data_IF_119426525670
#
_entry.id   IF_119426525670
#
_cell.length_a   1.000
_cell.length_b   1.000
_cell.length_c   1.000
_cell.angle_alpha   90.00
_cell.angle_beta   90.00
_cell.angle_gamma   90.00
#
_symmetry.space_group_name_H-M   'P 1'
#
loop_
_entity.id
_entity.type
_entity.pdbx_description
1 polymer ?
#
# COMPACT_ATOMS: atom_id res chain seq x y z
N UNK A 1 52.13 -29.91 -51.83
CA UNK A 1 52.43 -29.08 -49.73
C UNK A 1 50.72 -28.77 -49.89
N UNK A 2 50.00 -29.56 -48.68
CA UNK A 2 49.19 -29.54 -48.90
C UNK A 2 48.30 -28.78 -47.50
N UNK A 3 48.50 -27.52 -47.19
CA UNK A 3 48.29 -27.06 -45.61
C UNK A 3 46.98 -27.76 -45.35
N UNK A 4 46.78 -27.90 -44.35
CA UNK A 4 45.56 -28.36 -43.14
C UNK A 4 45.30 -27.79 -42.11
N UNK A 5 44.06 -26.63 -42.55
CA UNK A 5 43.61 -26.31 -41.46
C UNK A 5 42.31 -26.65 -40.64
N UNK A 6 43.22 -26.71 -39.58
CA UNK A 6 42.25 -27.25 -38.19
C UNK A 6 41.81 -26.31 -37.37
N UNK A 7 40.39 -26.33 -37.87
CA UNK A 7 39.24 -25.77 -37.22
C UNK A 7 38.79 -26.07 -35.50
N UNK A 8 39.88 -25.06 -34.74
CA UNK A 8 39.30 -25.33 -33.33
C UNK A 8 37.80 -24.82 -32.95
N UNK A 9 37.18 -25.32 -33.04
CA UNK A 9 35.49 -25.74 -32.57
C UNK A 9 35.37 -25.10 -30.84
N UNK A 10 35.19 -23.85 -30.24
CA UNK A 10 35.08 -23.57 -29.28
C UNK A 10 33.35 -23.46 -28.96
N UNK A 11 33.50 -24.81 -28.11
CA UNK A 11 32.24 -24.49 -27.66
C UNK A 11 32.16 -23.77 -26.06
N UNK A 12 31.23 -22.82 -26.15
CA UNK A 12 30.60 -21.91 -24.87
C UNK A 12 29.75 -22.64 -24.18
N UNK A 13 29.87 -23.68 -23.19
CA UNK A 13 29.28 -23.49 -22.32
C UNK A 13 28.79 -22.48 -21.32
N UNK A 14 27.55 -22.46 -21.99
CA UNK A 14 26.36 -21.64 -21.23
C UNK A 14 26.04 -21.85 -19.96
N UNK A 15 26.83 -21.59 -18.95
CA UNK A 15 26.18 -21.79 -17.60
C UNK A 15 24.87 -21.51 -17.19
N UNK A 16 23.62 -21.81 -17.38
CA UNK A 16 22.61 -21.85 -16.79
C UNK A 16 22.47 -21.44 -15.22
N UNK A 17 22.75 -20.52 -14.61
CA UNK A 17 22.59 -20.55 -13.15
C UNK A 17 20.80 -21.18 -13.01
N UNK A 18 20.46 -22.09 -12.98
CA UNK A 18 19.32 -22.73 -12.29
C UNK A 18 19.46 -21.91 -11.31
N UNK A 19 19.02 -20.37 -10.84
CA UNK A 19 18.61 -20.19 -9.26
C UNK A 19 17.50 -20.88 -8.71
N UNK A 20 17.61 -21.76 -8.36
CA UNK A 20 16.89 -22.56 -7.44
C UNK A 20 16.19 -21.64 -6.67
N UNK A 21 14.63 -21.66 -6.67
CA UNK A 21 13.84 -20.76 -6.18
C UNK A 21 13.75 -21.43 -4.27
N UNK A 22 14.22 -20.32 -3.44
CA UNK A 22 13.93 -20.70 -2.48
C UNK A 22 12.93 -20.79 -1.83
N UNK A 23 13.23 -22.05 -1.28
CA UNK A 23 11.33 -22.88 -0.69
C UNK A 23 11.30 -22.20 1.09
N UNK A 24 10.42 -21.26 0.82
CA UNK A 24 10.31 -20.32 2.17
C UNK A 24 8.98 -21.29 2.89
N UNK A 25 9.31 -21.32 4.09
CA UNK A 25 8.63 -21.60 5.25
C UNK A 25 7.72 -20.57 6.57
N UNK A 26 7.28 -20.60 6.68
CA UNK A 26 6.24 -19.35 7.94
C UNK A 26 7.73 -19.25 8.79
N UNK A 27 8.35 -19.95 9.83
CA UNK A 27 9.17 -19.70 10.57
C UNK A 27 10.13 -18.30 9.82
N UNK A 28 10.40 -19.11 8.75
CA UNK A 28 11.76 -17.69 7.64
C UNK A 28 11.24 -16.98 7.41
N UNK A 29 9.73 -16.75 7.07
CA UNK A 29 8.80 -15.46 6.97
C UNK A 29 8.59 -14.45 8.35
N UNK A 30 8.32 -15.24 9.12
CA UNK A 30 8.19 -14.42 10.53
C UNK A 30 9.73 -13.90 10.96
N UNK A 31 10.34 -14.27 10.89
CA UNK A 31 11.72 -13.85 10.90
C UNK A 31 12.46 -12.76 10.20
N UNK A 32 11.89 -12.65 8.86
CA UNK A 32 12.05 -11.46 8.02
C UNK A 32 10.84 -10.06 8.28
N UNK A 33 10.05 -10.50 8.89
CA UNK A 33 9.26 -9.47 9.41
C UNK A 33 9.83 -9.04 10.81
N UNK A 34 9.94 -9.37 11.86
CA UNK A 34 10.98 -8.98 13.10
C UNK A 34 11.86 -8.77 12.65
N UNK A 35 13.25 -9.03 11.55
CA UNK A 35 14.16 -8.65 11.36
C UNK A 35 13.75 -7.10 10.91
N UNK A 36 12.96 -6.89 9.97
CA UNK A 36 12.62 -5.58 9.36
C UNK A 36 11.73 -4.48 9.95
N UNK A 37 11.02 -5.28 11.16
CA UNK A 37 10.32 -4.27 12.47
C UNK A 37 10.96 -4.03 13.10
N UNK A 38 11.66 -4.68 13.99
CA UNK A 38 12.93 -4.33 14.66
C UNK A 38 14.59 -3.36 14.07
N UNK A 39 14.56 -3.42 12.92
CA UNK A 39 15.74 -2.38 12.49
C UNK A 39 14.60 -1.26 12.53
N UNK A 40 13.19 -1.05 11.89
CA UNK A 40 12.64 0.35 11.53
C UNK A 40 12.76 0.47 13.46
N UNK A 41 11.97 0.30 14.51
CA UNK A 41 11.58 0.12 15.66
C UNK A 41 12.78 0.69 16.04
N UNK A 42 14.37 0.29 16.39
CA UNK A 42 15.40 0.72 17.13
C UNK A 42 16.11 2.13 16.41
N UNK A 43 15.93 1.98 15.25
CA UNK A 43 16.04 3.93 14.40
C UNK A 43 15.44 4.60 14.46
N UNK A 44 14.02 4.52 14.41
CA UNK A 44 12.89 5.61 14.71
C UNK A 44 12.18 5.52 15.67
N UNK A 45 11.55 7.32 15.93
CA UNK A 45 10.80 6.73 17.48
C UNK A 45 9.46 6.76 17.27
N UNK A 46 8.43 6.18 18.23
CA UNK A 46 7.32 5.98 17.64
C UNK A 46 6.37 7.43 17.78
N UNK A 47 7.25 8.17 18.45
CA UNK A 47 6.65 9.70 19.19
C UNK A 47 7.13 11.20 17.79
N UNK A 48 6.07 10.42 16.70
CA UNK A 48 6.02 11.28 15.48
C UNK A 48 4.28 11.89 15.01
N UNK A 49 4.89 12.68 14.29
CA UNK A 49 3.01 13.49 13.96
C UNK A 49 2.39 11.86 13.29
N UNK A 50 0.93 12.28 13.02
CA UNK A 50 -0.03 11.29 12.39
C UNK A 50 -0.56 11.79 11.43
N UNK A 51 0.57 11.73 10.37
CA UNK A 51 0.69 12.38 8.86
C UNK A 51 0.67 10.90 8.02
N UNK A 52 0.36 11.33 7.05
CA UNK A 52 0.20 9.90 6.15
C UNK A 52 1.51 8.87 6.05
N UNK A 53 2.51 9.42 5.70
CA UNK A 53 3.90 8.72 5.94
C UNK A 53 4.47 7.96 7.10
N UNK A 54 3.86 8.52 8.07
CA UNK A 54 4.31 7.81 9.42
C UNK A 54 2.94 6.85 9.60
N UNK A 55 1.82 7.19 9.34
CA UNK A 55 0.56 6.42 9.78
C UNK A 55 0.44 5.06 8.68
N UNK A 56 0.82 5.03 7.75
CA UNK A 56 1.32 4.23 6.71
C UNK A 56 2.12 3.00 7.19
N UNK A 57 3.53 3.22 7.89
CA UNK A 57 4.01 2.07 8.76
C UNK A 57 3.16 1.69 9.40
N UNK A 58 2.42 2.15 10.45
CA UNK A 58 1.71 1.41 11.57
C UNK A 58 0.69 0.39 11.04
N UNK A 59 -0.06 0.89 9.76
CA UNK A 59 -1.09 0.25 9.46
C UNK A 59 -0.35 -1.46 8.83
N UNK A 60 0.86 -1.55 8.51
CA UNK A 60 1.36 -3.20 8.61
C UNK A 60 2.10 -3.71 9.41
N UNK A 61 2.64 -2.79 10.79
CA UNK A 61 2.74 -2.85 11.88
C UNK A 61 1.68 -3.43 12.63
N UNK A 62 0.65 -3.04 12.62
CA UNK A 62 -0.50 -3.90 13.14
C UNK A 62 -0.62 -4.90 12.50
N UNK A 63 -0.70 -5.43 11.26
CA UNK A 63 -0.97 -6.22 10.18
C UNK A 63 0.14 -7.39 11.29
N UNK A 64 1.66 -6.79 11.31
CA UNK A 64 2.61 -8.17 12.39
C UNK A 64 1.87 -8.23 13.67
N UNK A 65 1.40 -7.48 14.37
CA UNK A 65 0.85 -7.94 15.52
C UNK A 65 -0.41 -8.49 15.47
N UNK A 66 -1.28 -8.22 14.51
CA UNK A 66 -2.48 -9.27 14.33
C UNK A 66 -1.81 -10.96 13.92
N UNK A 67 -0.57 -11.18 13.02
CA UNK A 67 -0.42 -12.13 12.85
C UNK A 67 0.42 -13.02 14.02
N UNK A 68 1.20 -12.34 14.52
CA UNK A 68 2.10 -12.56 15.64
C UNK A 68 2.22 -12.54 16.86
N UNK A 69 1.16 -12.16 16.90
CA UNK A 69 0.77 -11.72 18.59
C UNK A 69 1.93 -10.85 19.43
N UNK A 70 3.17 -10.49 18.89
CA UNK A 70 4.07 -9.43 20.34
C UNK A 70 3.88 -8.29 20.05
N UNK A 71 3.36 -8.52 21.04
CA UNK A 71 3.05 -7.36 22.04
C UNK A 71 3.94 -5.75 22.14
N UNK A 72 5.60 -6.39 21.25
CA UNK A 72 6.21 -4.92 21.53
C UNK A 72 5.61 -3.97 20.23
N UNK A 73 4.86 -4.96 19.10
CA UNK A 73 4.66 -4.16 18.26
C UNK A 73 3.14 -3.26 18.48
N UNK A 74 2.14 -3.90 19.18
CA UNK A 74 1.36 -2.64 19.55
C UNK A 74 1.63 -2.10 20.64
N UNK A 75 2.73 -1.72 21.51
CA UNK A 75 3.47 -0.96 22.41
C UNK A 75 4.06 0.27 21.54
N UNK A 76 4.38 -0.35 20.71
CA UNK A 76 5.29 0.91 19.67
C UNK A 76 3.87 1.50 19.08
N UNK A 77 2.67 1.08 18.26
CA UNK A 77 1.96 1.86 17.44
C UNK A 77 1.04 2.30 19.12
N UNK A 78 0.91 1.91 20.13
CA UNK A 78 0.35 2.43 21.12
C UNK A 78 1.42 3.82 21.51
N UNK A 79 2.18 4.24 21.40
CA UNK A 79 2.97 5.10 21.81
C UNK A 79 2.72 6.25 20.75
N UNK A 80 2.62 5.75 19.21
CA UNK A 80 2.32 6.65 18.43
C UNK A 80 1.61 7.36 18.40
N UNK A 81 0.03 6.36 19.26
CA UNK A 81 -1.18 7.24 18.95
C UNK A 81 -1.69 7.84 20.15
N UNK A 82 -0.49 7.45 21.26
CA UNK A 82 -1.18 8.07 22.13
C UNK A 82 -0.16 10.27 21.98
N UNK A 83 0.57 9.56 21.43
CA UNK A 83 1.51 10.66 21.31
C UNK A 83 0.33 12.17 20.45
N UNK A 84 -0.32 11.57 19.60
CA UNK A 84 -1.41 12.26 18.70
C UNK A 84 -2.76 12.19 19.49
N UNK A 85 -2.56 12.17 20.86
CA UNK A 85 -4.26 12.49 21.14
C UNK A 85 -4.71 11.68 20.51
N UNK A 86 -4.86 10.40 19.46
CA UNK A 86 -5.67 9.92 18.80
C UNK A 86 -6.48 10.78 17.82
N UNK A 87 -5.97 11.82 17.47
CA UNK A 87 -6.10 12.54 16.31
C UNK A 87 -5.16 12.84 15.11
N UNK A 88 -5.43 13.24 13.95
CA UNK A 88 -4.96 13.50 12.97
C UNK A 88 -5.00 15.02 12.95
N UNK A 89 -5.23 15.94 11.74
CA UNK A 89 -5.60 17.43 11.94
C UNK A 89 -6.52 18.08 13.36
N UNK A 90 -6.16 19.04 13.74
CA UNK A 90 -6.61 19.22 15.11
C UNK A 90 -7.78 20.55 15.00
N UNK A 91 -8.22 21.23 13.86
CA UNK A 91 -9.38 22.06 13.70
C UNK A 91 -10.24 21.64 14.27
N UNK A 92 -10.93 22.27 15.52
CA UNK A 92 -12.26 21.81 16.06
C UNK A 92 -13.28 22.53 14.91
N UNK A 93 -13.29 23.67 14.67
CA UNK A 93 -14.50 23.72 14.18
C UNK A 93 -14.80 23.64 12.58
N UNK A 94 -15.52 22.75 12.28
CA UNK A 94 -16.44 22.37 11.00
C UNK A 94 -16.02 23.19 10.11
N UNK A 95 -16.45 24.38 9.82
CA UNK A 95 -16.69 25.50 9.34
C UNK A 95 -15.00 26.08 8.22
N UNK A 96 -13.89 25.44 9.09
CA UNK A 96 -12.50 25.66 9.17
C UNK A 96 -12.07 24.45 8.36
N UNK A 97 -12.54 23.37 8.53
CA UNK A 97 -12.35 22.37 7.78
C UNK A 97 -11.62 22.24 6.30
N UNK A 98 -10.57 21.80 5.41
CA UNK A 98 -10.09 21.78 4.40
C UNK A 98 -9.58 20.45 4.09
N UNK A 99 -9.63 20.32 2.22
CA UNK A 99 -8.93 19.37 1.96
C UNK A 99 -8.81 19.17 0.45
N UNK A 100 -9.39 20.27 -0.43
CA UNK A 100 -8.90 20.78 -1.72
C UNK A 100 -7.76 20.57 -1.96
N UNK A 101 -6.76 21.05 -1.92
CA UNK A 101 -5.89 21.20 -2.11
C UNK A 101 -4.66 20.16 -1.05
N UNK A 102 -3.55 20.23 -1.51
CA UNK A 102 -2.32 19.38 -0.10
C UNK A 102 -2.37 20.46 0.97
N UNK A 103 -2.14 20.34 2.30
CA UNK A 103 -1.60 20.53 2.96
C UNK A 103 -1.58 19.84 4.41
N UNK A 104 -0.77 20.83 5.25
CA UNK A 104 -0.06 20.25 6.54
C UNK A 104 -0.62 21.06 7.87
N UNK A 105 -1.14 21.92 7.67
CA UNK A 105 -2.30 22.74 8.62
C UNK A 105 -3.21 22.25 9.47
N UNK A 106 -3.46 22.30 10.91
CA UNK A 106 -4.30 21.44 11.26
C UNK A 106 -5.45 21.91 10.99
N UNK A 107 -5.89 22.76 10.04
CA UNK A 107 -7.30 22.72 9.19
C UNK A 107 -7.61 21.67 8.20
N UNK A 108 -6.86 20.90 7.73
CA UNK A 108 -6.78 20.24 6.60
C UNK A 108 -7.33 18.47 7.12
N UNK A 109 -8.79 18.96 8.26
CA UNK A 109 -8.64 18.15 8.87
C UNK A 109 -10.03 16.81 7.79
N UNK A 110 -10.35 17.30 6.44
CA UNK A 110 -10.54 16.79 5.93
C UNK A 110 -9.75 16.00 4.23
N UNK A 111 -8.69 16.37 4.91
CA UNK A 111 -7.76 15.83 3.62
C UNK A 111 -7.05 14.11 4.58
N UNK A 112 -7.20 13.23 3.30
CA UNK A 112 -6.74 11.80 3.32
C UNK A 112 -5.58 11.61 4.21
N UNK A 113 -4.32 12.55 3.98
CA UNK A 113 -3.24 12.32 4.46
C UNK A 113 -3.37 12.54 6.19
N UNK A 114 -4.08 13.25 6.37
CA UNK A 114 -4.71 13.29 8.07
C UNK A 114 -5.76 12.25 8.92
N UNK A 115 -6.16 11.57 7.71
CA UNK A 115 -7.67 10.28 8.03
C UNK A 115 -6.92 9.34 8.23
N UNK A 116 -5.78 9.21 7.66
CA UNK A 116 -5.00 7.61 7.52
C UNK A 116 -4.92 7.08 8.50
N UNK A 117 -4.29 7.81 9.77
CA UNK A 117 -3.90 7.60 11.08
C UNK A 117 -5.36 6.49 12.13
N UNK A 118 -6.43 7.05 11.44
CA UNK A 118 -7.89 6.48 11.74
C UNK A 118 -8.14 4.91 11.86
N UNK A 119 -7.22 4.46 10.49
CA UNK A 119 -7.45 3.11 10.42
C UNK A 119 -6.64 2.28 11.99
N UNK A 120 -4.97 2.85 11.78
CA UNK A 120 -4.77 2.36 12.99
C UNK A 120 -5.41 2.90 14.55
N UNK A 121 -6.07 3.78 14.51
CA UNK A 121 -6.91 4.01 16.15
C UNK A 121 -7.82 3.28 16.04
N UNK A 122 -8.94 2.66 14.98
CA UNK A 122 -10.23 1.86 15.32
C UNK A 122 -9.31 0.17 15.51
N UNK A 123 -8.53 0.06 14.92
CA UNK A 123 -7.58 -1.19 15.07
C UNK A 123 -7.43 -1.42 16.52
N UNK A 124 -6.46 -0.18 17.22
CA UNK A 124 -6.35 -0.59 18.48
C UNK A 124 -7.66 -0.25 19.57
N UNK A 125 -8.36 0.76 19.16
CA UNK A 125 -9.80 0.37 20.12
C UNK A 125 -10.37 -1.29 20.04
N UNK A 126 -10.35 -1.67 18.92
CA UNK A 126 -10.77 -3.40 18.67
C UNK A 126 -10.39 -3.90 19.55
N UNK A 127 -8.70 -4.07 19.79
CA UNK A 127 -8.26 -4.87 20.83
C UNK A 127 -8.55 -4.45 22.02
N UNK A 128 -8.47 -3.48 22.77
CA UNK A 128 -9.17 -2.97 23.81
C UNK A 128 -10.61 -2.85 23.94
N UNK A 129 -11.45 -3.06 23.66
CA UNK A 129 -12.72 -3.57 23.19
C UNK A 129 -12.78 -4.89 23.15
N UNK A 130 -12.64 -5.98 22.67
CA UNK A 130 -12.24 -7.25 22.92
C UNK A 130 -11.50 -7.78 24.09
N UNK A 131 -10.75 -6.74 24.83
CA UNK A 131 -10.20 -7.11 26.19
C UNK A 131 -11.75 -6.57 27.29
N UNK A 132 -12.46 -6.11 27.22
CA UNK A 132 -13.54 -5.83 27.92
C UNK A 132 -13.32 -4.40 28.10
N UNK A 133 -12.86 -3.81 27.51
CA UNK A 133 -12.47 -1.99 27.88
C UNK A 133 -13.25 -1.13 27.05
N UNK A 134 -14.03 -1.47 26.42
CA UNK A 134 -14.80 -0.55 25.35
C UNK A 134 -15.15 0.62 25.53
N UNK A 135 -15.70 0.53 26.75
CA UNK A 135 -16.53 1.68 27.28
C UNK A 135 -15.02 2.81 27.77
N UNK A 136 -13.75 2.68 28.58
CA UNK A 136 -12.94 3.65 28.37
C UNK A 136 -11.96 3.58 27.61
N UNK A 137 -12.07 2.83 26.66
CA UNK A 137 -10.85 2.89 25.43
C UNK A 137 -12.01 4.05 24.42
N UNK A 138 -13.17 4.34 24.56
CA UNK A 138 -14.20 5.25 23.51
C UNK A 138 -13.16 6.46 22.89
N UNK A 139 -12.41 7.36 23.94
CA UNK A 139 -11.68 8.23 23.01
C UNK A 139 -10.62 7.70 22.19
N UNK A 140 -10.41 6.57 21.69
CA UNK A 140 -9.69 6.57 20.87
C UNK A 140 -9.90 6.74 19.57
N UNK A 141 -11.20 6.46 19.48
CA UNK A 141 -12.18 6.32 18.10
C UNK A 141 -12.92 7.91 17.87
N UNK A 142 -13.37 8.78 19.12
CA UNK A 142 -13.56 9.94 19.09
C UNK A 142 -13.63 10.82 17.84
N UNK A 143 -12.43 10.97 17.24
CA UNK A 143 -12.14 11.86 16.40
C UNK A 143 -12.43 11.13 14.69
N UNK A 144 -12.23 9.88 14.77
CA UNK A 144 -12.47 9.30 13.52
C UNK A 144 -13.86 9.16 13.44
N UNK A 145 -14.88 9.25 14.72
CA UNK A 145 -16.47 9.25 14.29
C UNK A 145 -16.94 10.72 14.31
N UNK A 146 -16.04 11.62 14.66
CA UNK A 146 -16.96 13.03 14.26
C UNK A 146 -16.06 13.30 12.85
N UNK A 147 -14.83 13.19 12.19
CA UNK A 147 -15.00 13.41 11.00
C UNK A 147 -14.95 12.71 9.78
N UNK A 148 -15.46 11.41 10.19
CA UNK A 148 -16.11 10.35 8.86
C UNK A 148 -17.77 10.88 9.18
N UNK A 149 -18.24 11.08 10.06
CA UNK A 149 -19.52 11.24 10.18
C UNK A 149 -19.55 12.56 9.43
N UNK A 150 -18.67 13.68 9.43
CA UNK A 150 -19.07 14.58 8.88
C UNK A 150 -19.23 14.70 7.27
N UNK A 151 -18.21 13.84 6.85
CA UNK A 151 -17.90 13.78 5.55
C UNK A 151 -19.20 12.61 4.71
N UNK A 152 -19.91 11.37 5.85
CA UNK A 152 -20.90 10.84 5.74
C UNK A 152 -21.95 11.69 5.24
N UNK A 153 -22.15 12.53 5.93
CA UNK A 153 -23.49 13.55 5.77
C UNK A 153 -23.13 14.40 4.67
N UNK A 154 -21.83 14.92 4.25
CA UNK A 154 -21.94 15.87 3.41
C UNK A 154 -22.27 15.50 2.10
N UNK A 155 -22.36 16.81 1.20
CA UNK A 155 -23.10 16.54 -0.32
C UNK A 155 -21.57 16.35 -1.12
N UNK A 156 -21.11 16.76 -0.65
CA UNK A 156 -19.66 16.74 -1.46
C UNK A 156 -18.90 14.94 -1.99
N UNK A 157 -18.56 14.68 -2.45
CA UNK A 157 -17.78 13.47 -3.08
C UNK A 157 -16.95 14.06 -3.91
N UNK A 158 -15.66 14.68 -3.74
CA UNK A 158 -14.75 14.80 -4.47
C UNK A 158 -13.71 15.44 -2.93
N UNK A 159 -13.74 14.67 -2.15
CA UNK A 159 -12.40 14.54 -1.26
C UNK A 159 -10.79 13.81 -1.41
N UNK A 160 -11.28 12.68 -2.67
CA UNK A 160 -10.24 11.64 -2.80
C UNK A 160 -10.09 12.52 -4.22
N UNK A 161 -9.08 13.27 -4.35
CA UNK A 161 -9.02 14.02 -5.85
C UNK A 161 -8.03 13.31 -6.17
N UNK A 162 -6.92 12.49 -5.29
CA UNK A 162 -5.44 11.79 -5.77
C UNK A 162 -5.85 10.56 -5.38
N UNK A 163 -5.23 9.65 -6.07
CA UNK A 163 -4.89 8.28 -5.81
C UNK A 163 -4.46 7.65 -4.49
N UNK A 164 -3.69 8.66 -4.03
CA UNK A 164 -3.10 7.81 -2.44
C UNK A 164 -4.36 7.89 -1.24
N UNK A 165 -5.53 8.85 -1.53
CA UNK A 165 -6.49 9.19 -0.88
C UNK A 165 -7.13 7.51 -0.69
N UNK A 166 -7.44 6.94 -2.08
CA UNK A 166 -8.17 5.50 -1.85
C UNK A 166 -7.71 4.19 -0.68
N UNK A 167 -6.04 4.70 -0.43
CA UNK A 167 -5.54 4.19 0.80
C UNK A 167 -5.71 4.55 2.11
N UNK A 168 -5.78 6.17 2.20
CA UNK A 168 -5.77 6.59 3.27
C UNK A 168 -7.43 6.83 3.90
N UNK A 169 -8.18 7.02 3.23
CA UNK A 169 -9.73 7.26 3.52
C UNK A 169 -10.61 5.81 3.25
N UNK A 170 -10.27 5.08 2.19
CA UNK A 170 -11.52 3.92 2.16
C UNK A 170 -11.43 2.98 2.71
N UNK A 171 -10.47 2.61 3.36
CA UNK A 171 -10.40 1.13 4.77
C UNK A 171 -10.99 1.91 6.44
N UNK A 172 -10.74 3.41 5.93
CA UNK A 172 -11.28 4.00 7.63
C UNK A 172 -12.81 4.14 7.23
N UNK A 173 -13.87 4.30 6.18
CA UNK A 173 -14.81 4.33 5.33
C UNK A 173 -15.73 2.75 6.25
N UNK A 174 -15.11 1.68 5.46
CA UNK A 174 -15.23 0.33 6.40
C UNK A 174 -15.21 -0.06 7.69
N UNK A 175 -14.41 0.04 8.09
CA UNK A 175 -13.89 0.00 9.27
C UNK A 175 -14.73 0.95 10.51
N UNK A 176 -15.49 2.47 9.76
CA UNK A 176 -16.53 2.67 10.17
C UNK A 176 -17.48 1.91 10.18
N UNK A 177 -18.11 1.24 9.16
CA UNK A 177 -18.87 0.68 9.05
C UNK A 177 -18.75 -0.83 10.08
N UNK A 178 -17.56 -1.56 10.46
CA UNK A 178 -17.36 -2.34 11.15
C UNK A 178 -17.45 -2.35 12.68
N UNK A 179 -17.50 -0.68 12.98
CA UNK A 179 -17.55 0.03 14.30
C UNK A 179 -18.80 -0.12 15.12
N UNK A 180 -20.13 0.52 13.43
CA UNK A 180 -21.18 1.19 13.92
C UNK A 180 -21.97 0.16 13.59
N UNK A 181 -21.95 -0.60 12.90
CA UNK A 181 -22.79 -1.44 11.83
C UNK A 181 -23.78 -0.59 10.60
N UNK A 182 -23.22 0.78 10.62
CA UNK A 182 -23.93 1.73 9.83
C UNK A 182 -23.49 1.38 8.25
N UNK A 183 -24.74 1.42 7.48
CA UNK A 183 -23.88 1.04 5.79
C UNK A 183 -23.93 2.74 5.36
N UNK A 184 -24.67 3.79 6.02
CA UNK A 184 -24.12 5.10 5.63
C UNK A 184 -22.66 4.75 4.92
N UNK A 185 -22.02 4.62 5.73
CA UNK A 185 -20.00 4.69 5.63
C UNK A 185 -19.74 4.05 4.26
N UNK A 186 -20.41 2.89 3.65
CA UNK A 186 -20.67 2.25 2.48
C UNK A 186 -20.99 3.32 1.53
N UNK A 187 -22.00 3.39 2.13
CA UNK A 187 -22.80 4.37 0.94
C UNK A 187 -22.09 5.29 0.22
N UNK A 188 -21.62 6.00 1.32
CA UNK A 188 -20.62 7.56 1.02
C UNK A 188 -19.44 7.12 0.23
N UNK A 189 -18.49 6.06 0.58
CA UNK A 189 -17.09 5.11 0.15
C UNK A 189 -17.74 4.99 -1.13
N UNK A 190 -18.96 4.20 -1.95
CA UNK A 190 -19.44 3.76 -3.28
C UNK A 190 -19.34 5.50 -4.17
N UNK A 191 -20.12 6.29 -3.53
CA UNK A 191 -20.02 7.73 -4.21
C UNK A 191 -19.18 8.14 -4.19
N UNK A 192 -18.07 8.36 -3.15
CA UNK A 192 -16.70 8.99 -3.35
C UNK A 192 -15.92 8.38 -4.15
N UNK A 193 -15.68 7.16 -4.56
CA UNK A 193 -14.84 6.35 -5.68
C UNK A 193 -15.46 6.63 -6.81
N UNK A 194 -16.67 6.37 -7.15
CA UNK A 194 -16.69 7.05 -8.46
C UNK A 194 -16.35 8.27 -8.99
N UNK A 195 -16.76 9.21 -8.10
CA UNK A 195 -15.96 10.49 -8.52
C UNK A 195 -14.92 10.62 -8.33
N UNK A 196 -13.96 9.69 -7.98
CA UNK A 196 -11.84 9.71 -8.26
C UNK A 196 -12.08 8.98 -9.33
N UNK A 197 -12.68 7.86 -9.66
CA UNK A 197 -13.12 7.16 -10.70
C UNK A 197 -13.15 8.28 -12.29
N UNK A 198 -14.09 9.06 -11.97
CA UNK A 198 -14.29 9.77 -13.01
C UNK A 198 -12.57 11.00 -13.22
N UNK A 199 -12.09 10.96 -12.44
CA UNK A 199 -11.02 12.25 -12.78
C UNK A 199 -9.26 11.38 -12.90
N UNK A 200 -9.59 9.99 -12.48
CA UNK A 200 -7.87 9.38 -12.64
C UNK A 200 -8.15 7.89 -13.33
N UNK A 201 -9.32 7.28 -13.11
CA UNK A 201 -9.20 5.84 -13.56
C UNK A 201 -9.23 6.28 -15.43
N UNK A 202 -8.09 5.44 -15.57
CA UNK A 202 -8.03 5.04 -17.24
C UNK A 202 -8.62 3.70 -17.38
N UNK A 203 -9.80 4.09 -18.64
CA UNK A 203 -10.91 2.95 -18.88
C UNK A 203 -10.07 1.83 -19.78
N UNK A 204 -9.14 2.28 -20.41
CA UNK A 204 -8.29 1.33 -21.37
C UNK A 204 -7.28 0.36 -20.54
N UNK A 205 -6.12 0.76 -19.46
CA UNK A 205 -5.74 0.17 -18.88
C UNK A 205 -6.19 -0.41 -17.61
N UNK A 206 -7.09 0.57 -17.23
CA UNK A 206 -7.60 -0.25 -15.69
C UNK A 206 -6.48 0.25 -14.61
N UNK A 207 -5.53 1.48 -14.69
CA UNK A 207 -4.45 2.27 -14.11
C UNK A 207 -5.37 3.35 -13.35
N UNK A 208 -4.63 3.93 -12.55
CA UNK A 208 -5.00 5.31 -11.90
C UNK A 208 -3.59 6.27 -12.32
N UNK A 209 -3.96 7.71 -12.75
CA UNK A 209 -3.02 8.52 -13.13
C UNK A 209 -3.14 8.99 -11.31
N UNK A 210 -2.08 9.81 -10.81
CA UNK A 210 -1.89 10.21 -9.88
C UNK A 210 -3.03 11.01 -9.10
N UNK A 211 -3.74 11.93 -10.19
CA UNK A 211 -4.39 12.74 -9.73
C UNK A 211 -4.95 13.75 -11.25
N UNK A 212 -5.94 14.79 -11.01
CA UNK A 212 -6.19 15.09 -12.83
C UNK A 212 -5.28 16.22 -13.25
N UNK A 213 -4.25 16.23 -12.61
CA UNK A 213 -2.70 17.25 -13.10
C UNK A 213 -2.20 16.07 -14.54
N UNK A 214 -2.04 14.66 -14.07
CA UNK A 214 -1.52 14.03 -14.27
C UNK A 214 -2.09 12.94 -15.61
N UNK A 215 -3.29 13.31 -15.94
CA UNK A 215 -4.02 12.51 -16.73
C UNK A 215 -3.60 12.84 -18.13
N UNK A 216 -3.14 11.86 -19.03
CA UNK A 216 -3.04 12.03 -20.31
C UNK A 216 -4.04 12.31 -20.98
N UNK A 217 -3.77 13.85 -22.25
CA UNK A 217 -2.48 13.81 -22.77
C UNK A 217 -1.73 15.28 -22.38
N UNK A 218 -2.01 15.59 -20.70
CA UNK A 218 -1.73 16.83 -20.41
C UNK A 218 -0.52 16.52 -19.61
N UNK A 219 -0.42 15.13 -19.03
CA UNK A 219 0.55 14.66 -18.41
C UNK A 219 1.38 13.44 -19.63
N UNK A 220 2.95 12.96 -19.52
CA UNK A 220 3.02 12.39 -20.64
C UNK A 220 4.67 11.69 -19.60
N UNK A 221 5.03 10.41 -19.83
CA UNK A 221 6.38 10.39 -19.46
C UNK A 221 7.00 10.63 -20.66
N UNK A 222 8.85 10.81 -20.44
CA UNK A 222 9.13 11.49 -21.36
C UNK A 222 9.21 10.38 -22.79
N UNK A 223 9.09 9.33 -23.02
CA UNK A 223 8.98 9.09 -23.90
C UNK A 223 7.29 9.05 -24.80
N UNK A 224 6.98 10.00 -24.31
CA UNK A 224 5.48 10.20 -24.93
C UNK A 224 4.40 9.56 -24.26
N UNK A 225 4.24 7.98 -23.47
CA UNK A 225 3.41 7.33 -23.38
C UNK A 225 2.45 7.87 -21.84
N UNK A 226 1.33 7.15 -21.51
CA UNK A 226 0.70 7.54 -20.36
C UNK A 226 1.77 7.08 -19.18
N UNK A 227 1.40 8.09 -18.54
CA UNK A 227 2.45 7.81 -17.26
C UNK A 227 1.85 7.31 -16.02
N UNK A 228 1.83 6.10 -15.45
CA UNK A 228 1.53 5.57 -14.34
C UNK A 228 2.27 5.42 -13.26
N UNK A 229 2.09 6.10 -11.78
CA UNK A 229 2.98 6.06 -11.52
C UNK A 229 3.01 4.78 -9.82
N UNK A 230 3.83 3.79 -9.86
CA UNK A 230 3.74 2.15 -9.33
C UNK A 230 3.20 2.86 -8.11
N UNK A 231 3.59 3.72 -7.40
CA UNK A 231 3.35 3.59 -5.79
C UNK A 231 1.53 4.12 -5.39
N UNK A 232 1.27 5.16 -6.65
CA UNK A 232 0.12 5.32 -7.09
C UNK A 232 -1.14 4.04 -6.89
N UNK A 233 -0.67 3.75 -8.36
CA UNK A 233 -1.53 2.29 -8.35
C UNK A 233 -1.21 1.12 -7.10
N UNK A 234 -0.28 1.30 -6.38
CA UNK A 234 -0.16 0.48 -5.65
C UNK A 234 -1.08 0.95 -4.14
N UNK A 235 -1.15 2.27 -3.96
CA UNK A 235 -1.90 2.73 -2.51
C UNK A 235 -3.48 1.96 -3.13
N UNK A 236 -3.65 2.50 -4.68
CA UNK A 236 -5.55 2.08 -4.97
C UNK A 236 -5.23 0.34 -4.68
N UNK A 237 -4.51 -0.25 -5.20
CA UNK A 237 -4.67 -1.85 -5.37
C UNK A 237 -4.53 -2.29 -3.73
N UNK A 238 -4.49 -1.82 -2.80
CA UNK A 238 -3.79 -1.99 -1.23
C UNK A 238 -5.06 -1.81 -0.64
N UNK A 239 -5.13 -0.57 -1.18
CA UNK A 239 -6.67 0.23 -0.50
C UNK A 239 -8.12 -1.05 -0.79
N UNK A 240 -8.09 -0.96 -1.79
CA UNK A 240 -9.44 -2.10 -2.64
C UNK A 240 -9.22 -3.53 -1.37
N UNK A 241 -8.06 -3.97 -1.35
CA UNK A 241 -7.67 -5.51 -0.60
C UNK A 241 -8.15 -5.11 0.82
N UNK A 242 -8.17 -4.04 1.70
CA UNK A 242 -8.20 -3.44 2.91
C UNK A 242 -10.01 -3.11 2.62
N UNK A 243 -10.40 -2.54 1.90
CA UNK A 243 -11.98 -2.44 1.88
C UNK A 243 -12.75 -3.94 1.44
N UNK A 244 -12.46 -4.57 0.53
CA UNK A 244 -12.87 -6.09 0.50
C UNK A 244 -12.89 -6.79 1.59
N UNK A 245 -11.66 -6.88 2.31
CA UNK A 245 -11.63 -7.33 3.78
C UNK A 245 -12.64 -6.84 4.75
N UNK A 246 -12.87 -5.80 4.82
CA UNK A 246 -13.75 -5.04 6.13
C UNK A 246 -15.53 -5.40 5.52
N UNK A 247 -15.67 -5.03 4.16
CA UNK A 247 -16.70 -4.92 3.66
C UNK A 247 -17.85 -6.27 3.79
N UNK A 248 -18.64 -6.21 3.73
CA UNK A 248 -19.68 -7.18 4.19
C UNK A 248 -19.69 -8.22 2.99
N UNK A 249 -20.59 -9.26 2.77
CA UNK A 249 -20.75 -9.91 1.23
C UNK A 249 -21.53 -9.66 0.65
N UNK A 250 -22.87 -9.30 1.21
CA UNK A 250 -24.00 -9.00 1.14
C UNK A 250 -24.35 -7.42 1.17
N UNK A 251 -23.29 -6.65 1.10
CA UNK A 251 -23.45 -4.92 0.76
C UNK A 251 -23.41 -5.22 -1.27
N UNK A 252 -24.66 -4.09 -1.71
CA UNK A 252 -25.26 -4.27 -2.70
C UNK A 252 -23.98 -3.76 -3.84
N UNK A 253 -23.02 -2.62 -3.59
CA UNK A 253 -22.15 -2.39 -4.36
C UNK A 253 -20.85 -3.10 -4.17
N UNK A 254 -21.12 -4.59 -3.57
CA UNK A 254 -19.54 -4.90 -3.34
C UNK A 254 -18.99 -5.87 -4.44
N UNK A 255 -19.67 -6.16 -5.27
CA UNK A 255 -19.18 -6.52 -6.52
C UNK A 255 -18.36 -5.46 -7.36
N UNK A 256 -18.79 -4.48 -7.72
CA UNK A 256 -17.77 -3.49 -7.97
C UNK A 256 -16.96 -3.29 -7.42
N UNK A 257 -16.40 -3.27 -6.27
CA UNK A 257 -15.27 -3.50 -5.50
C UNK A 257 -14.38 -4.74 -6.08
N UNK A 258 -15.16 -5.63 -6.03
CA UNK A 258 -14.51 -6.68 -6.56
C UNK A 258 -14.21 -6.36 -8.13
N UNK A 259 -14.85 -6.40 -9.32
CA UNK A 259 -14.46 -6.26 -10.20
C UNK A 259 -13.05 -5.44 -10.51
N UNK A 260 -13.33 -3.88 -10.13
CA UNK A 260 -12.35 -2.57 -9.90
C UNK A 260 -10.95 -3.59 -9.17
N UNK A 261 -10.49 -4.41 -7.82
CA UNK A 261 -10.10 -4.96 -8.20
C UNK A 261 -8.89 -6.13 -8.79
N UNK A 262 -9.96 -6.48 -9.25
CA UNK A 262 -9.71 -7.86 -10.18
C UNK A 262 -9.18 -6.95 -11.75
N UNK A 263 -9.26 -6.50 -12.20
CA UNK A 263 -9.20 -5.39 -13.21
C UNK A 263 -7.65 -4.88 -12.72
N UNK A 264 -7.52 -4.44 -11.73
CA UNK A 264 -6.37 -3.49 -11.39
C UNK A 264 -5.32 -4.40 -11.32
N UNK A 265 -5.72 -5.40 -10.59
CA UNK A 265 -4.56 -6.66 -10.21
C UNK A 265 -4.13 -7.15 -11.63
N UNK A 266 -4.90 -7.48 -12.37
CA UNK A 266 -4.48 -8.00 -13.70
C UNK A 266 -3.20 -6.89 -14.32
N UNK A 267 -3.81 -5.95 -14.55
CA UNK A 267 -3.23 -4.66 -15.55
C UNK A 267 -1.82 -4.25 -14.34
N UNK A 268 -1.87 -4.17 -13.38
CA UNK A 268 -0.70 -4.30 -12.66
C UNK A 268 0.23 -5.42 -12.54
N UNK A 269 -0.05 -6.90 -12.64
CA UNK A 269 0.60 -7.80 -12.80
C UNK A 269 1.20 -7.82 -14.38
N UNK A 270 1.07 -7.45 -15.41
CA UNK A 270 0.97 -7.28 -17.02
C UNK A 270 2.04 -6.54 -16.62
N UNK A 271 2.13 -5.62 -15.75
CA UNK A 271 3.28 -4.33 -16.28
C UNK A 271 4.37 -4.68 -15.22
N UNK A 272 4.37 -6.06 -14.57
CA UNK A 272 5.84 -6.25 -14.24
C UNK A 272 6.87 -6.52 -14.59
N UNK A 273 8.45 -5.93 -14.09
CA UNK A 273 9.19 -6.11 -14.71
C UNK A 273 9.68 -7.79 -14.31
N UNK A 274 10.96 -8.09 -15.88
CA UNK A 274 11.37 -9.70 -15.57
C UNK A 274 12.08 -9.88 -13.99
N UNK A 275 12.67 -9.04 -13.47
CA UNK A 275 13.60 -9.08 -12.46
C UNK A 275 12.36 -9.16 -10.70
N UNK A 276 11.31 -8.98 -11.32
CA UNK A 276 9.92 -9.23 -9.86
C UNK A 276 9.68 -7.77 -9.06
N UNK A 277 10.18 -6.58 -9.50
CA UNK A 277 10.15 -5.18 -9.12
C UNK A 277 8.44 -4.69 -10.05
N UNK A 278 8.29 -3.24 -9.93
CA UNK A 278 7.77 -2.32 -11.02
C UNK A 278 8.31 -1.18 -10.61
N UNK A 279 8.53 -0.65 -12.37
CA UNK A 279 9.78 0.84 -12.10
C UNK A 279 8.66 2.08 -11.57
N UNK A 280 9.53 2.91 -11.26
CA UNK A 280 8.51 3.89 -11.06
C UNK A 280 7.16 4.58 -12.00
N UNK A 281 7.70 4.51 -13.25
CA UNK A 281 6.45 4.14 -14.53
C UNK A 281 6.63 3.19 -14.89
N UNK A 282 5.35 2.99 -14.69
CA UNK A 282 4.37 1.22 -14.98
C UNK A 282 4.46 0.56 -16.47
N UNK A 283 4.24 1.97 -17.18
CA UNK A 283 3.86 1.91 -18.78
C UNK A 283 4.88 2.03 -19.79
N UNK A 284 6.35 2.88 -19.26
CA UNK A 284 6.96 3.49 -19.58
C UNK A 284 8.34 3.20 -18.61
N UNK A 285 8.93 1.64 -18.74
CA UNK A 285 10.18 1.90 -17.54
C UNK A 285 11.56 2.53 -18.15
N UNK A 286 11.68 3.19 -19.30
CA UNK A 286 12.64 3.75 -19.73
C UNK A 286 12.36 5.11 -19.13
N UNK A 287 11.46 5.88 -18.87
CA UNK A 287 11.09 6.81 -18.25
C UNK A 287 11.70 7.13 -16.88
N UNK A 288 11.65 6.27 -15.94
CA UNK A 288 12.01 6.42 -14.30
C UNK A 288 12.58 5.06 -14.26
N UNK A 289 13.85 4.64 -14.82
CA UNK A 289 14.40 2.94 -14.57
C UNK A 289 14.97 2.51 -13.14
N UNK A 290 14.97 1.44 -13.12
CA UNK A 290 15.41 0.78 -11.99
C UNK A 290 14.19 0.71 -10.90
N UNK A 291 14.15 -0.17 -10.11
CA UNK A 291 13.12 -0.71 -9.03
C UNK A 291 12.86 0.05 -7.99
N UNK A 292 11.68 0.03 -7.87
CA UNK A 292 10.67 0.77 -6.78
C UNK A 292 9.97 0.14 -5.52
N UNK A 293 10.45 -0.29 -4.57
CA UNK A 293 9.95 -0.99 -3.57
C UNK A 293 8.68 -0.74 -2.84
N UNK A 294 8.44 0.56 -3.06
CA UNK A 294 6.95 0.77 -2.07
C UNK A 294 6.07 0.44 -3.00
N UNK A 295 5.98 0.30 -4.53
CA UNK A 295 4.82 0.20 -5.27
C UNK A 295 5.24 -1.47 -5.01
N UNK A 296 5.69 -1.88 -5.63
CA UNK A 296 6.32 -3.50 -5.64
C UNK A 296 5.46 -4.19 -4.29
N UNK A 297 5.95 -3.44 -3.24
CA UNK A 297 5.19 -4.13 -1.83
C UNK A 297 3.72 -4.39 -1.78
N UNK A 298 3.07 -3.03 -2.28
CA UNK A 298 2.12 -2.40 -2.49
C UNK A 298 0.99 -3.54 -3.36
N UNK A 299 1.76 -3.91 -4.19
CA UNK A 299 1.42 -5.03 -5.24
C UNK A 299 1.50 -6.38 -4.66
N UNK A 300 2.41 -6.72 -4.14
CA UNK A 300 2.39 -7.89 -3.96
C UNK A 300 1.18 -8.00 -2.67
N UNK A 301 1.22 -7.05 -1.80
CA UNK A 301 0.36 -7.18 -0.71
C UNK A 301 -0.84 -7.46 -1.16
N UNK A 302 -1.52 -6.71 -2.25
CA UNK A 302 -2.71 -6.52 -2.87
C UNK A 302 -2.98 -7.74 -3.57
N UNK A 303 -2.08 -8.23 -4.40
CA UNK A 303 -2.21 -9.53 -5.02
C UNK A 303 -2.41 -10.67 -4.12
N UNK A 304 -1.27 -11.00 -3.29
CA UNK A 304 -1.44 -12.27 -2.81
C UNK A 304 -3.01 -12.20 -1.42
N UNK A 305 -2.80 -11.06 -1.26
CA UNK A 305 -4.41 -10.79 -0.28
C UNK A 305 -5.40 -11.30 -1.08
N UNK A 306 -6.01 -10.68 -2.69
CA UNK A 306 -6.56 -11.42 -3.58
C UNK A 306 -6.69 -12.72 -3.60
N UNK A 307 -5.20 -13.75 -3.96
CA UNK A 307 -5.17 -15.02 -3.93
C UNK A 307 -5.54 -15.90 -2.60
N UNK A 308 -5.03 -14.98 -1.44
CA UNK A 308 -5.42 -15.85 0.25
C UNK A 308 -6.99 -15.89 0.20
N UNK A 309 -7.81 -14.89 -0.10
CA UNK A 309 -8.89 -14.59 -0.28
C UNK A 309 -9.89 -15.11 -1.36
N UNK A 310 -9.57 -15.93 -2.14
CA UNK A 310 -10.01 -16.59 -3.49
C UNK A 310 -10.58 -15.64 -4.73
N UNK A 311 -9.83 -14.33 -4.54
CA UNK A 311 -10.87 -13.50 -5.47
C UNK A 311 -9.69 -13.02 -6.85
N UNK A 312 -8.27 -13.83 -6.43
CA UNK A 312 -7.39 -14.24 -7.56
C UNK A 312 -7.09 -15.27 -8.31
N UNK A 313 -6.87 -15.85 -9.03
CA UNK A 313 -6.18 -17.49 -9.54
C UNK A 313 -5.04 -17.83 -9.34
N UNK A 314 -4.61 -18.71 -7.90
CA UNK A 314 -2.99 -18.69 -7.53
C UNK A 314 -2.31 -19.11 -9.06
N UNK A 315 -3.07 -19.81 -9.51
CA UNK A 315 -2.07 -19.88 -10.62
C UNK A 315 -1.80 -19.45 -11.51
N UNK A 316 -2.49 -18.22 -11.87
CA UNK A 316 -2.40 -17.27 -12.91
C UNK A 316 -1.48 -16.03 -12.19
N UNK A 317 -1.43 -15.68 -10.89
CA UNK A 317 -0.52 -15.58 -10.45
C UNK A 317 0.60 -15.50 -9.65
N UNK A 318 0.73 -16.89 -9.26
CA UNK A 318 1.73 -17.77 -8.55
C UNK A 318 2.97 -16.92 -8.86
N UNK A 319 3.24 -17.02 -10.20
CA UNK A 319 4.73 -16.68 -10.75
C UNK A 319 4.77 -14.75 -10.59
N UNK A 320 4.11 -14.10 -10.71
CA UNK A 320 3.98 -12.56 -10.13
C UNK A 320 4.43 -12.76 -8.73
N UNK A 321 3.81 -13.33 -8.11
CA UNK A 321 3.98 -13.21 -6.27
C UNK A 321 5.26 -13.75 -6.47
N UNK A 322 5.84 -14.96 -7.04
CA UNK A 322 7.05 -15.38 -6.67
C UNK A 322 8.31 -14.76 -6.91
N UNK A 323 8.09 -13.66 -8.58
CA UNK A 323 9.14 -12.72 -8.35
C UNK A 323 9.28 -11.31 -7.38
N UNK A 324 7.92 -10.95 -7.43
CA UNK A 324 8.37 -10.07 -6.47
C UNK A 324 8.69 -10.08 -4.95
N UNK A 325 8.15 -11.62 -4.57
CA UNK A 325 8.49 -11.71 -3.05
C UNK A 325 10.34 -12.03 -2.87
N UNK A 326 10.39 -12.59 -3.98
CA UNK A 326 12.50 -12.83 -4.64
C UNK A 326 13.11 -11.38 -4.50
N UNK A 327 12.30 -10.49 -5.13
CA UNK A 327 12.94 -8.89 -5.57
C UNK A 327 13.05 -8.42 -3.95
N UNK A 328 12.10 -8.40 -3.22
CA UNK A 328 11.71 -8.00 -1.86
C UNK A 328 12.76 -8.67 -1.07
N UNK A 329 13.24 -9.83 -0.90
CA UNK A 329 13.69 -10.53 -0.05
C UNK A 329 14.75 -10.53 -0.29
N UNK A 330 15.54 -10.57 -1.18
CA UNK A 330 17.41 -10.66 -2.24
C UNK A 330 17.62 -9.39 -3.03
N UNK A 331 16.77 -8.37 -2.93
CA UNK A 331 17.28 -7.03 -3.30
C UNK A 331 17.11 -5.92 -2.54
N UNK A 332 15.98 -5.66 -2.49
CA UNK A 332 14.96 -5.01 -1.59
C UNK A 332 15.48 -4.75 0.21
N UNK A 333 15.09 -5.64 0.68
CA UNK A 333 16.01 -5.92 1.95
C UNK A 333 17.64 -6.34 2.39
N UNK A 334 18.14 -5.57 2.84
CA UNK A 334 19.54 -5.47 3.41
C UNK A 334 19.40 -6.33 4.62
N UNK A 335 20.61 -7.16 4.64
CA UNK A 335 21.29 -7.85 5.50
C UNK A 335 20.63 -7.06 7.44
N UNK A 336 20.86 -6.24 7.73
CA UNK A 336 20.29 -5.43 8.62
C UNK A 336 18.99 -5.59 8.75
N UNK A 337 18.22 -5.34 8.19
CA UNK A 337 16.73 -5.29 8.00
C UNK A 337 15.93 -4.33 7.47
N UNK A 338 17.00 -3.40 7.03
CA UNK A 338 16.60 -2.33 6.30
C UNK A 338 15.99 -2.39 4.88
N UNK A 339 15.03 -1.97 4.34
CA UNK A 339 14.33 -1.86 3.33
C UNK A 339 14.54 -0.84 2.52
N UNK A 340 15.58 -1.13 1.59
CA UNK A 340 16.02 -0.17 0.96
C UNK A 340 14.81 0.11 -0.94
N UNK A 341 15.79 0.90 -1.66
CA UNK A 341 15.38 1.20 -3.20
C UNK A 341 13.64 1.58 -2.68
N UNK A 342 13.07 2.25 -1.98
CA UNK A 342 12.25 3.10 -1.98
C UNK A 342 12.22 4.49 -2.62
N UNK A 343 11.20 5.08 -3.78
CA UNK A 343 11.09 6.20 -3.95
C UNK A 343 10.89 7.05 -2.49
N UNK A 344 11.83 8.11 -2.38
CA UNK A 344 11.52 9.51 -1.86
C UNK A 344 10.27 9.87 -1.70
N UNK A 345 9.43 10.93 -0.92
CA UNK A 345 8.34 11.26 -0.62
C UNK A 345 7.83 12.53 -2.00
N UNK A 346 6.73 12.04 -2.59
CA UNK A 346 6.71 12.60 -4.12
C UNK A 346 5.66 12.02 -5.00
N UNK A 347 4.61 12.47 -5.92
CA UNK A 347 3.78 12.45 -6.65
C UNK A 347 3.47 11.55 -7.76
N UNK A 348 4.75 11.57 -8.61
CA UNK A 348 5.21 11.24 -9.89
C UNK A 348 6.03 10.02 -10.05
N UNK A 349 6.64 9.43 -11.13
CA UNK A 349 7.42 8.76 -12.04
C UNK A 349 8.80 10.11 -12.03
N UNK A 350 10.14 10.41 -11.64
CA UNK A 350 10.52 11.64 -11.73
C UNK A 350 11.98 11.19 -12.57
N UNK A 351 12.45 11.25 -13.91
CA UNK A 351 13.85 10.61 -14.60
C UNK A 351 14.57 11.07 -13.55
N UNK A 352 16.33 10.35 -13.46
CA UNK A 352 16.91 10.93 -12.71
C UNK A 352 16.77 11.04 -11.25
N UNK A 353 15.92 10.66 -10.98
CA UNK A 353 15.95 10.01 -9.62
C UNK A 353 16.56 9.02 -9.05
N UNK A 354 17.68 9.58 -8.29
CA UNK A 354 18.45 8.23 -7.14
C UNK A 354 17.36 7.79 -6.23
N UNK A 355 17.48 6.31 -6.94
CA UNK A 355 16.75 5.31 -5.85
C UNK A 355 17.18 4.42 -5.79
N UNK A 356 18.18 3.88 -4.59
CA UNK A 356 19.36 2.74 -3.87
C UNK A 356 19.25 2.01 -2.77
N UNK A 357 19.66 0.95 -2.59
CA UNK A 357 19.49 0.72 -1.29
C UNK A 357 19.62 0.96 -0.25
N UNK A 358 19.90 2.73 0.01
CA UNK A 358 19.78 3.51 1.20
C UNK A 358 18.39 4.48 1.29
N UNK A 359 17.96 4.19 -0.02
CA UNK A 359 16.96 5.16 -0.36
C UNK A 359 15.40 3.75 0.55
N UNK A 360 15.08 4.60 2.05
CA UNK A 360 14.50 3.87 2.86
C UNK A 360 13.08 5.50 3.61
N UNK A 361 12.18 4.82 3.35
CA UNK A 361 11.22 5.85 3.90
C UNK A 361 9.70 4.96 4.94
N UNK A 362 9.29 5.07 5.53
CA UNK A 362 8.59 4.42 6.55
C UNK A 362 7.38 3.67 6.02
N UNK A 363 6.24 4.79 4.88
CA UNK A 363 5.23 3.94 4.45
C UNK A 363 6.13 2.58 3.47
N UNK A 364 7.30 2.94 2.46
CA UNK A 364 7.40 1.43 2.05
C UNK A 364 7.95 0.59 3.08
N UNK A 365 8.20 0.37 4.43
CA UNK A 365 8.54 -0.46 5.65
C UNK A 365 6.89 -1.12 5.68
N UNK A 366 6.03 -0.01 5.96
CA UNK A 366 4.69 -0.57 6.31
C UNK A 366 4.65 -1.33 4.69
N UNK A 367 4.37 -0.85 3.99
CA UNK A 367 4.04 -1.73 2.42
C UNK A 367 5.23 -2.78 2.53
N UNK A 368 5.78 -3.24 2.73
CA UNK A 368 6.73 -4.67 3.32
C UNK A 368 5.99 -5.41 3.95
N UNK A 369 5.78 -4.53 4.83
CA UNK A 369 5.27 -5.48 6.23
C UNK A 369 3.65 -6.39 6.08
N UNK A 370 3.14 -5.62 5.17
CA UNK A 370 1.68 -6.12 4.67
C UNK A 370 2.13 -7.19 4.12
N UNK A 371 3.13 -6.76 2.69
CA UNK A 371 2.99 -7.75 1.78
C UNK A 371 3.68 -9.24 2.75
N UNK A 372 4.81 -9.10 3.74
CA UNK A 372 5.43 -10.21 4.20
C UNK A 372 4.49 -11.15 5.00
N UNK A 373 3.23 -10.16 5.20
CA UNK A 373 1.91 -11.22 6.40
C UNK A 373 1.06 -11.92 5.22
N UNK A 374 0.74 -11.03 4.00
CA UNK A 374 0.45 -12.10 3.23
C UNK A 374 1.01 -13.17 2.67
N UNK A 375 2.29 -13.33 2.34
CA UNK A 375 3.29 -14.33 1.71
C UNK A 375 3.03 -15.11 2.84
N UNK A 376 3.40 -14.74 4.27
CA UNK A 376 3.01 -15.52 5.42
C UNK A 376 1.89 -16.55 5.47
N UNK A 377 0.85 -15.71 4.90
CA UNK A 377 -0.66 -16.80 4.66
C UNK A 377 -1.12 -17.73 3.54
N UNK A 378 -0.21 -17.19 2.71
CA UNK A 378 -0.02 -17.49 1.12
C UNK A 378 0.69 -18.95 1.40
N UNK A 379 1.62 -18.89 1.99
CA UNK A 379 2.77 -20.56 2.18
C UNK A 379 1.77 -21.40 3.25
N UNK A 380 2.15 -22.90 2.51
CA UNK A 380 1.77 -23.82 3.19
C UNK A 380 2.25 -23.74 4.69
#
# INVERSE_FOLDING_TARGET
MRKRLTILSILAVAAVNLLVAKTWNKEQVAQTIRLVNNYWQTNNKAEVRAFWDNAAYHTGNMEVYKLLGDTSMLDYTMRWACHNDWTGATEANPARWKYKTYGEGKEWVLFGDWQICFQTYIDLYNIEAARGNAAASAYMVKRAKEVMEYETYSAATDYWWWSDALYMVMPVMTKMYRLTGDTKYLDKLYKNILTTDSIMLDPVTHLYYRDGKYVYPKHKSANGMKDFWARGDGWVLAGLAKVLQDMPKEYCHRQFFVDKFQLLAKAVADAQQPEGYWTRSMLDPKHAPGPETSGTAFFTYGILWGVNNGLLDKKAFGNTVSRAWTYLTTKALQSDGKVGYVQPIGERAIPGQTVNADSQANFGVGAFLLAACEYYRYIK
#
